data_IF_572162234577
#
_entry.id   IF_572162234577
#
_cell.length_a   1.000
_cell.length_b   1.000
_cell.length_c   1.000
_cell.angle_alpha   90.00
_cell.angle_beta   90.00
_cell.angle_gamma   90.00
#
_symmetry.space_group_name_H-M   'P 1'
#
loop_
_entity.id
_entity.type
_entity.pdbx_description
1 polymer ?
#
# COMPACT_ATOMS: atom_id res chain seq x y z
N UNK A 1 41.01 -23.55 -37.25
CA UNK A 1 42.23 -22.75 -36.75
C UNK A 1 42.32 -21.98 -38.17
N UNK A 2 41.78 -20.73 -37.77
CA UNK A 2 41.66 -19.50 -38.66
C UNK A 2 41.40 -18.66 -38.09
N UNK A 3 42.57 -17.85 -38.06
CA UNK A 3 42.93 -16.48 -37.24
C UNK A 3 43.31 -15.11 -38.41
N UNK A 4 41.61 -14.41 -37.64
CA UNK A 4 41.91 -13.17 -38.75
C UNK A 4 41.76 -11.85 -37.55
N UNK A 5 42.81 -11.12 -37.73
CA UNK A 5 43.08 -10.59 -36.97
C UNK A 5 42.12 -8.66 -36.77
N UNK A 6 41.91 -7.90 -35.71
CA UNK A 6 41.54 -7.21 -35.38
C UNK A 6 42.66 -5.66 -35.97
N UNK A 7 41.20 -4.54 -36.57
CA UNK A 7 42.21 -3.50 -36.77
C UNK A 7 41.27 -2.57 -35.76
N UNK A 8 41.85 -1.57 -34.84
CA UNK A 8 40.85 -0.94 -34.31
C UNK A 8 41.01 0.17 -35.07
N UNK A 9 39.68 1.23 -35.28
CA UNK A 9 40.30 2.78 -35.36
C UNK A 9 39.49 3.94 -35.18
N UNK A 10 40.45 4.45 -34.06
CA UNK A 10 40.58 5.62 -33.24
C UNK A 10 39.67 7.00 -33.67
N UNK A 11 39.28 7.86 -33.24
CA UNK A 11 39.09 9.34 -33.27
C UNK A 11 37.60 9.78 -34.34
N UNK A 12 36.93 10.73 -33.95
CA UNK A 12 37.33 11.98 -33.13
C UNK A 12 35.84 12.46 -32.38
N UNK A 13 36.60 13.69 -31.58
CA UNK A 13 35.80 14.32 -30.83
C UNK A 13 35.22 15.24 -31.89
N UNK A 14 33.78 15.90 -31.52
CA UNK A 14 33.96 16.76 -32.04
C UNK A 14 32.33 17.80 -30.86
N UNK A 15 33.03 18.88 -30.55
CA UNK A 15 32.06 19.48 -29.16
C UNK A 15 31.71 20.76 -30.07
N UNK A 16 30.63 20.96 -30.45
CA UNK A 16 30.20 21.96 -30.89
C UNK A 16 29.68 23.31 -30.01
N UNK A 17 30.09 24.18 -28.88
CA UNK A 17 29.68 25.13 -28.22
C UNK A 17 28.85 26.25 -29.67
N UNK A 18 27.62 26.54 -28.77
CA UNK A 18 27.14 27.99 -29.11
C UNK A 18 26.74 28.58 -28.06
N UNK A 19 26.81 29.59 -27.46
CA UNK A 19 26.59 30.52 -26.67
C UNK A 19 25.40 31.43 -27.61
N UNK A 20 24.02 31.66 -27.18
CA UNK A 20 23.65 33.11 -27.31
C UNK A 20 22.58 33.08 -26.55
N UNK A 21 21.93 34.39 -25.66
CA UNK A 21 20.45 35.15 -25.94
C UNK A 21 19.56 35.31 -24.26
N UNK A 22 20.74 36.47 -23.31
CA UNK A 22 20.46 37.15 -23.07
C UNK A 22 19.29 37.92 -23.22
N UNK A 23 17.98 38.11 -22.57
CA UNK A 23 17.30 39.32 -23.36
C UNK A 23 15.94 39.16 -21.92
N UNK A 24 16.31 40.60 -21.83
CA UNK A 24 16.22 41.51 -20.39
C UNK A 24 14.61 41.78 -20.45
N UNK A 25 13.91 41.87 -18.99
CA UNK A 25 12.28 42.52 -18.77
C UNK A 25 12.17 43.82 -19.22
N UNK A 26 10.88 43.90 -19.34
CA UNK A 26 10.81 45.40 -18.30
C UNK A 26 9.39 45.05 -17.63
N UNK A 27 9.39 46.01 -16.41
CA UNK A 27 8.22 46.14 -15.63
C UNK A 27 7.30 47.26 -16.12
N UNK A 28 6.22 47.04 -16.01
CA UNK A 28 5.29 48.58 -16.11
C UNK A 28 4.19 47.65 -15.41
N UNK A 29 3.12 48.85 -14.68
CA UNK A 29 3.50 49.83 -13.79
C UNK A 29 2.13 50.17 -12.64
N UNK A 30 1.98 50.31 -11.94
CA UNK A 30 1.17 50.70 -10.86
C UNK A 30 -0.31 51.50 -11.42
N UNK A 31 -1.47 51.38 -11.36
CA UNK A 31 -2.33 52.19 -11.39
C UNK A 31 -3.22 52.07 -10.31
N UNK A 32 -3.26 52.83 -9.42
CA UNK A 32 -4.21 53.09 -8.02
C UNK A 32 -5.55 53.88 -9.35
N UNK A 33 -6.61 53.42 -8.59
CA UNK A 33 -7.54 54.53 -8.35
C UNK A 33 -8.63 54.26 -7.45
N UNK A 34 -9.13 55.39 -6.12
CA UNK A 34 -9.86 55.07 -5.26
C UNK A 34 -11.25 55.47 -6.01
N UNK A 35 -12.59 55.35 -5.09
CA UNK A 35 -13.86 56.04 -4.66
C UNK A 35 -14.79 55.46 -5.27
N UNK A 36 -16.23 55.25 -4.81
CA UNK A 36 -16.53 55.97 -3.53
C UNK A 36 -17.73 54.95 -3.23
N UNK A 37 -18.13 55.75 -1.50
CA UNK A 37 -18.95 55.33 -0.79
C UNK A 37 -20.25 55.30 -1.83
N UNK A 38 -21.91 54.79 -1.03
CA UNK A 38 -22.63 55.23 -0.02
C UNK A 38 -23.68 54.10 -0.59
N UNK A 39 -24.63 53.30 0.69
CA UNK A 39 -25.03 54.38 1.46
C UNK A 39 -26.13 53.24 2.49
N UNK A 40 -26.08 53.51 3.88
CA UNK A 40 -27.29 52.59 4.73
C UNK A 40 -28.58 52.72 4.32
N UNK A 41 -29.34 51.64 4.50
CA UNK A 41 -30.50 51.98 5.08
C UNK A 41 -30.91 50.79 6.31
N UNK A 42 -31.64 51.18 7.40
CA UNK A 42 -32.18 50.29 8.26
C UNK A 42 -33.26 49.87 8.07
N UNK A 43 -34.43 48.69 7.97
CA UNK A 43 -35.19 48.16 9.82
C UNK A 43 -35.59 47.29 9.25
N UNK A 44 -35.92 46.23 10.79
CA UNK A 44 -36.77 45.47 11.16
C UNK A 44 -37.84 45.24 10.61
N UNK A 45 -38.95 44.04 10.74
CA UNK A 45 -39.44 43.79 11.10
C UNK A 45 -41.02 43.28 10.16
N UNK A 46 -41.41 42.35 9.94
CA UNK A 46 -42.26 41.49 10.59
C UNK A 46 -42.61 40.04 10.01
N UNK A 47 -42.11 39.37 11.18
CA UNK A 47 -42.63 38.09 11.14
C UNK A 47 -44.50 37.29 10.89
N UNK A 48 -44.73 37.10 9.49
CA UNK A 48 -46.13 36.47 9.37
C UNK A 48 -45.72 35.18 9.42
N UNK A 49 -46.40 33.83 9.87
CA UNK A 49 -46.43 32.45 10.10
C UNK A 49 -47.02 32.42 8.20
N UNK A 50 -46.90 31.95 7.43
CA UNK A 50 -47.45 31.30 6.17
C UNK A 50 -46.78 29.51 6.20
N UNK A 51 -47.61 29.12 6.93
CA UNK A 51 -47.61 27.44 6.69
C UNK A 51 -48.99 26.96 5.68
N UNK A 52 -48.26 26.56 4.69
CA UNK A 52 -48.62 26.45 3.56
C UNK A 52 -48.21 24.67 2.93
N UNK A 53 -48.82 23.55 3.06
CA UNK A 53 -48.43 22.34 2.95
C UNK A 53 -48.19 22.62 0.91
N UNK A 54 -46.64 22.12 0.85
CA UNK A 54 -46.41 21.90 -0.39
C UNK A 54 -45.10 20.67 -0.46
N UNK A 55 -46.16 19.21 -0.79
CA UNK A 55 -45.98 18.28 -1.22
C UNK A 55 -44.60 17.78 -1.25
N UNK A 56 -44.20 16.45 -0.52
CA UNK A 56 -43.04 15.89 -0.92
C UNK A 56 -43.00 15.28 -2.08
N UNK A 57 -42.46 15.77 -2.95
CA UNK A 57 -42.19 15.79 -4.71
C UNK A 57 -40.51 15.12 -4.11
N UNK A 58 -40.47 13.59 -3.68
CA UNK A 58 -38.98 12.89 -3.15
C UNK A 58 -38.94 12.63 -4.79
N UNK A 59 -37.78 13.60 -5.12
CA UNK A 59 -37.23 12.84 -6.15
C UNK A 59 -36.33 11.59 -5.77
N UNK A 60 -37.10 10.63 -6.65
CA UNK A 60 -36.28 9.55 -6.61
C UNK A 60 -35.25 9.27 -7.98
N UNK A 61 -33.99 9.35 -7.41
CA UNK A 61 -32.95 9.15 -8.13
C UNK A 61 -32.93 8.08 -8.32
N UNK A 62 -33.22 6.98 -9.44
CA UNK A 62 -33.26 6.26 -10.10
C UNK A 62 -31.69 5.53 -10.27
N UNK A 63 -31.28 5.36 -9.47
CA UNK A 63 -29.82 4.54 -9.71
C UNK A 63 -30.09 3.31 -10.74
N UNK A 64 -30.22 3.48 -12.05
CA UNK A 64 -29.87 2.43 -13.10
C UNK A 64 -28.44 1.67 -12.32
N UNK A 65 -28.58 0.85 -11.80
CA UNK A 65 -27.60 -0.37 -11.81
C UNK A 65 -27.30 -0.44 -13.37
N UNK A 66 -26.20 0.04 -13.93
CA UNK A 66 -26.15 -0.65 -15.01
C UNK A 66 -25.12 -1.95 -15.33
N UNK A 67 -25.82 -2.36 -15.65
CA UNK A 67 -25.70 -4.15 -15.72
C UNK A 67 -24.74 -4.11 -16.75
N UNK A 68 -23.44 -3.98 -16.99
CA UNK A 68 -22.56 -3.23 -17.89
C UNK A 68 -21.55 -4.54 -16.92
N UNK A 69 -20.65 -5.48 -16.76
CA UNK A 69 -19.54 -5.73 -16.36
C UNK A 69 -18.24 -4.65 -16.76
N UNK A 70 -18.33 -3.42 -16.27
CA UNK A 70 -18.11 -2.41 -16.27
C UNK A 70 -17.12 -3.05 -15.06
N UNK A 71 -15.69 -3.37 -15.36
CA UNK A 71 -14.51 -3.68 -14.55
C UNK A 71 -14.32 -2.22 -14.08
N UNK A 72 -14.87 -1.76 -12.92
CA UNK A 72 -14.13 -0.48 -12.52
C UNK A 72 -12.80 -0.55 -12.47
N UNK A 73 -12.43 0.65 -13.07
CA UNK A 73 -10.98 1.07 -13.32
C UNK A 73 -10.72 0.27 -14.86
N UNK A 74 -11.48 -0.02 -16.14
CA UNK A 74 -11.22 -0.52 -17.17
C UNK A 74 -10.35 0.69 -18.43
N UNK A 75 -10.46 2.36 -17.58
CA UNK A 75 -10.03 3.33 -18.45
C UNK A 75 -9.60 3.92 -17.47
N UNK A 76 -7.81 3.83 -17.06
CA UNK A 76 -7.33 4.97 -16.53
C UNK A 76 -6.84 6.09 -17.22
N UNK A 77 -7.43 7.51 -16.90
CA UNK A 77 -6.73 8.63 -18.23
C UNK A 77 -5.52 8.73 -17.81
N UNK A 78 -4.24 7.88 -17.67
CA UNK A 78 -2.86 7.47 -16.57
C UNK A 78 -2.00 7.68 -18.15
N UNK A 79 -1.32 8.81 -18.38
CA UNK A 79 -0.37 9.31 -19.24
C UNK A 79 0.63 8.20 -19.36
N UNK A 80 0.76 7.90 -20.61
CA UNK A 80 1.54 6.45 -20.75
C UNK A 80 3.05 6.70 -20.47
N UNK A 81 3.16 8.33 -20.85
CA UNK A 81 4.49 8.23 -20.35
C UNK A 81 4.98 8.75 -18.83
N UNK A 82 4.13 8.40 -17.97
CA UNK A 82 4.04 8.34 -16.70
C UNK A 82 5.06 7.32 -16.35
N UNK A 83 6.23 7.12 -14.99
CA UNK A 83 7.16 6.90 -14.47
C UNK A 83 6.27 6.14 -13.87
N UNK A 84 6.87 4.69 -14.08
CA UNK A 84 6.59 3.28 -13.34
C UNK A 84 7.44 2.62 -12.66
N UNK A 85 7.57 2.34 -11.47
CA UNK A 85 8.68 1.24 -11.14
C UNK A 85 8.44 -0.41 -10.79
N UNK A 86 8.99 -1.39 -11.33
CA UNK A 86 8.65 -2.56 -11.59
C UNK A 86 9.64 -3.26 -10.28
N UNK A 87 9.75 -4.26 -9.61
CA UNK A 87 10.35 -4.81 -8.77
C UNK A 87 10.37 -6.63 -9.32
N UNK A 88 11.21 -7.23 -9.59
CA UNK A 88 11.26 -8.84 -9.15
C UNK A 88 11.20 -9.30 -7.67
N UNK A 89 10.34 -9.81 -7.53
CA UNK A 89 9.87 -10.27 -6.47
C UNK A 89 9.93 -11.76 -6.45
N UNK A 90 10.58 -12.06 -5.27
CA UNK A 90 11.33 -13.75 -4.66
C UNK A 90 9.62 -14.32 -3.96
N UNK A 91 8.84 -14.88 -4.31
CA UNK A 91 7.29 -15.38 -3.85
C UNK A 91 7.57 -16.98 -4.39
N UNK A 92 6.44 -17.67 -2.89
CA UNK A 92 6.45 -19.27 -3.57
C UNK A 92 5.20 -19.63 -3.12
N UNK A 93 5.14 -20.79 -4.54
CA UNK A 93 3.93 -21.39 -4.59
C UNK A 93 4.27 -22.66 -4.04
N UNK A 94 3.13 -23.04 -3.38
CA UNK A 94 2.91 -24.80 -2.49
C UNK A 94 2.05 -25.60 -3.36
N UNK A 95 2.54 -26.73 -3.79
CA UNK A 95 2.48 -27.63 -5.03
C UNK A 95 2.78 -29.33 -3.87
N UNK A 96 1.64 -29.74 -4.21
CA UNK A 96 1.60 -31.56 -3.60
C UNK A 96 2.75 -30.94 -1.84
N UNK A 97 2.51 -30.06 -1.20
CA UNK A 97 2.93 -29.75 0.39
C UNK A 97 4.39 -29.24 0.29
N UNK A 98 5.25 -29.03 -0.71
CA UNK A 98 6.59 -28.55 -0.89
C UNK A 98 6.20 -26.76 -1.40
N UNK A 99 7.00 -26.28 -1.08
CA UNK A 99 7.21 -25.01 -1.47
C UNK A 99 8.59 -24.71 -2.53
N UNK A 100 7.73 -24.31 -3.99
CA UNK A 100 8.20 -23.76 -4.78
C UNK A 100 8.93 -22.55 -5.59
N UNK A 101 10.05 -22.20 -5.43
CA UNK A 101 10.23 -20.72 -5.80
C UNK A 101 9.66 -20.16 -7.31
N UNK A 102 8.81 -18.80 -6.89
CA UNK A 102 8.70 -18.35 -8.24
C UNK A 102 9.06 -17.13 -8.08
N UNK A 103 9.42 -16.35 -9.18
CA UNK A 103 9.67 -15.17 -9.34
C UNK A 103 8.44 -14.41 -10.10
N UNK A 104 8.40 -13.07 -9.70
CA UNK A 104 7.19 -12.46 -10.22
C UNK A 104 7.56 -11.10 -10.45
N UNK A 105 7.17 -10.03 -11.80
CA UNK A 105 7.66 -9.04 -11.79
C UNK A 105 6.02 -7.91 -11.22
N UNK A 106 6.45 -7.09 -10.37
CA UNK A 106 5.20 -6.35 -9.84
C UNK A 106 5.29 -5.10 -9.89
N UNK A 107 4.71 -4.09 -9.81
CA UNK A 107 4.79 -2.76 -10.08
C UNK A 107 4.91 -2.21 -8.20
N UNK A 108 5.75 -1.30 -8.38
CA UNK A 108 6.33 -0.85 -6.74
C UNK A 108 5.12 0.55 -6.51
N UNK A 109 5.06 0.17 -6.02
CA UNK A 109 4.02 1.97 -5.66
C UNK A 109 5.31 3.11 -4.58
N UNK A 110 4.89 4.30 -4.82
CA UNK A 110 5.92 5.21 -4.51
C UNK A 110 6.63 4.37 -3.09
N UNK A 111 5.25 4.72 -2.19
CA UNK A 111 5.30 4.78 -1.19
C UNK A 111 6.01 3.85 -0.24
N UNK A 112 5.92 3.12 -1.49
CA UNK A 112 6.65 1.13 -0.96
C UNK A 112 8.17 1.24 -1.58
N UNK A 113 8.52 2.04 -2.68
CA UNK A 113 9.73 2.15 -2.88
C UNK A 113 10.73 2.82 -1.80
N UNK A 114 10.04 3.81 -1.04
CA UNK A 114 10.38 4.62 -0.33
C UNK A 114 10.99 4.20 1.30
N UNK A 115 10.04 3.14 1.76
CA UNK A 115 10.00 2.24 2.78
C UNK A 115 11.33 1.57 2.62
N UNK A 116 11.18 0.85 1.74
CA UNK A 116 12.63 -0.15 0.95
C UNK A 116 14.06 0.64 1.00
N UNK A 117 14.05 1.82 0.26
CA UNK A 117 15.29 2.67 0.41
C UNK A 117 15.31 2.85 2.04
N UNK A 118 14.59 3.56 2.80
CA UNK A 118 14.90 3.92 4.14
C UNK A 118 15.26 2.44 4.49
N UNK A 119 15.57 0.99 4.34
CA UNK A 119 15.93 -0.29 4.64
C UNK A 119 15.05 -1.09 5.18
N UNK A 120 14.07 -1.06 4.95
CA UNK A 120 12.66 -2.03 4.86
C UNK A 120 12.78 -3.15 4.44
N UNK A 121 12.46 -4.36 4.83
CA UNK A 121 12.68 -5.57 4.72
C UNK A 121 11.97 -5.87 3.55
N UNK A 122 12.36 -6.26 1.98
CA UNK A 122 11.16 -6.66 1.17
C UNK A 122 11.95 -8.18 0.44
N UNK A 123 10.70 -8.62 -0.37
CA UNK A 123 10.83 -9.56 -1.24
C UNK A 123 11.26 -9.35 -2.46
N UNK A 124 12.01 -8.04 -3.25
CA UNK A 124 12.26 -7.62 -3.68
C UNK A 124 13.65 -7.36 -4.20
N UNK A 125 14.60 -8.51 -5.42
CA UNK A 125 15.74 -9.23 -5.60
C UNK A 125 16.22 -7.53 -6.62
N UNK A 126 15.62 -7.38 -7.18
CA UNK A 126 15.78 -6.35 -8.54
C UNK A 126 14.67 -5.86 -8.37
N UNK A 127 14.73 -3.89 -8.63
CA UNK A 127 14.32 -2.78 -9.12
C UNK A 127 14.17 -2.48 -10.49
N UNK A 128 13.60 -2.03 -11.41
CA UNK A 128 13.53 -1.43 -12.62
C UNK A 128 12.48 -0.39 -12.48
N UNK A 129 13.10 0.71 -13.66
CA UNK A 129 11.99 2.16 -13.64
C UNK A 129 12.10 2.31 -15.53
N UNK A 130 10.61 1.97 -15.30
CA UNK A 130 10.17 2.61 -16.95
C UNK A 130 9.01 3.33 -17.25
N UNK A 131 9.14 3.61 -18.17
CA UNK A 131 7.53 4.11 -18.83
C UNK A 131 6.43 3.01 -18.62
N UNK A 132 5.38 3.97 -18.82
CA UNK A 132 3.77 2.72 -18.04
C UNK A 132 3.28 2.42 -19.45
N UNK A 133 3.78 3.20 -20.52
CA UNK A 133 3.33 2.57 -22.26
C UNK A 133 4.60 1.76 -22.41
N UNK A 134 5.76 1.12 -21.93
CA UNK A 134 6.33 0.36 -22.11
C UNK A 134 6.17 -0.99 -20.92
N UNK A 135 5.96 -0.78 -19.96
CA UNK A 135 5.37 -1.67 -18.64
C UNK A 135 4.00 -2.29 -19.75
N UNK A 136 2.94 -1.48 -19.84
CA UNK A 136 2.01 -2.30 -20.49
C UNK A 136 1.75 -3.28 -21.62
N UNK A 137 2.99 -2.84 -22.40
CA UNK A 137 3.58 -4.06 -23.72
C UNK A 137 3.44 -5.32 -23.01
N UNK A 138 4.31 -5.84 -21.61
CA UNK A 138 4.34 -6.91 -21.20
C UNK A 138 5.66 -7.29 -22.73
N UNK A 139 6.25 -7.00 -22.66
CA UNK A 139 7.62 -7.53 -23.45
C UNK A 139 8.77 -7.44 -22.38
N UNK A 140 9.06 -8.67 -22.58
CA UNK A 140 10.39 -9.26 -21.82
C UNK A 140 11.70 -8.35 -22.19
N UNK A 141 11.40 -8.16 -23.54
CA UNK A 141 12.93 -7.62 -24.15
C UNK A 141 13.21 -6.23 -24.01
N UNK A 142 12.01 -5.26 -22.86
CA UNK A 142 12.63 -3.75 -22.64
C UNK A 142 12.83 -4.13 -20.86
N UNK A 143 12.97 -5.05 -20.34
CA UNK A 143 13.34 -5.79 -19.43
C UNK A 143 14.97 -6.15 -18.76
N UNK A 144 15.92 -5.81 -17.93
CA UNK A 144 16.79 -6.56 -17.93
C UNK A 144 16.92 -7.98 -18.12
N UNK A 145 17.63 -8.26 -18.06
CA UNK A 145 18.01 -9.96 -18.22
C UNK A 145 17.64 -10.67 -17.02
N UNK A 146 17.71 -10.29 -15.84
CA UNK A 146 17.00 -10.87 -14.70
C UNK A 146 16.18 -10.89 -14.50
N UNK A 147 15.20 -10.17 -15.34
CA UNK A 147 13.70 -10.05 -15.32
C UNK A 147 13.12 -11.39 -16.42
N UNK A 148 13.97 -12.08 -17.65
CA UNK A 148 13.57 -12.89 -18.10
C UNK A 148 12.38 -14.13 -17.66
N UNK A 149 12.91 -14.78 -16.77
CA UNK A 149 12.74 -15.88 -16.22
C UNK A 149 10.92 -15.86 -15.79
N UNK A 150 10.87 -14.68 -15.23
CA UNK A 150 10.02 -14.10 -14.00
C UNK A 150 8.48 -13.91 -14.94
N UNK A 151 7.61 -13.84 -14.06
CA UNK A 151 6.06 -14.30 -14.36
C UNK A 151 5.76 -13.06 -14.28
N UNK A 152 4.76 -12.14 -15.16
CA UNK A 152 3.58 -10.92 -14.92
C UNK A 152 2.65 -11.42 -13.64
N UNK A 153 2.62 -10.69 -12.35
CA UNK A 153 1.71 -10.44 -11.95
C UNK A 153 0.38 -10.81 -12.45
N UNK A 154 -0.73 -11.22 -10.80
CA UNK A 154 -2.33 -11.22 -11.12
C UNK A 154 -2.59 -9.74 -11.67
N UNK A 155 -3.44 -9.41 -12.49
CA UNK A 155 -3.53 -7.76 -12.87
C UNK A 155 -2.89 -6.96 -13.05
N UNK A 156 -1.97 -7.31 -13.63
CA UNK A 156 -0.50 -6.43 -14.00
C UNK A 156 -0.99 -4.85 -14.38
N UNK A 157 -1.55 -5.10 -16.05
CA UNK A 157 -2.02 -3.96 -16.47
C UNK A 157 -2.70 -2.59 -15.59
N UNK A 158 -3.68 -3.26 -14.72
CA UNK A 158 -4.63 -2.65 -13.70
C UNK A 158 -3.91 -2.09 -12.42
N UNK A 159 -3.00 -2.96 -11.83
CA UNK A 159 -1.91 -2.88 -11.06
C UNK A 159 -0.90 -1.61 -11.22
N UNK A 160 -0.51 -1.88 -12.82
CA UNK A 160 1.03 -0.89 -13.04
C UNK A 160 -0.02 0.42 -13.41
N UNK A 161 -0.71 0.82 -13.87
CA UNK A 161 -1.74 1.64 -14.45
C UNK A 161 -2.44 2.35 -12.45
N UNK A 162 -2.35 1.61 -11.40
CA UNK A 162 -2.54 2.42 -10.76
C UNK A 162 -1.22 2.83 -9.55
N UNK A 163 -0.32 1.99 -9.88
CA UNK A 163 1.07 2.19 -9.31
C UNK A 163 1.90 3.67 -9.81
N UNK A 164 1.30 3.65 -11.27
CA UNK A 164 2.00 4.81 -11.68
C UNK A 164 1.35 6.29 -11.51
N UNK A 165 -0.14 6.06 -10.97
CA UNK A 165 -0.77 7.18 -10.45
C UNK A 165 0.06 7.46 -8.86
N UNK A 166 0.11 7.02 -8.15
CA UNK A 166 1.06 6.97 -6.87
C UNK A 166 2.24 7.79 -7.16
N UNK A 167 3.11 7.60 -8.26
CA UNK A 167 4.11 8.32 -8.94
C UNK A 167 4.15 9.60 -9.13
N UNK A 168 2.71 9.90 -9.70
CA UNK A 168 2.55 11.76 -10.36
C UNK A 168 1.90 12.41 -9.25
N UNK A 169 2.49 11.94 -8.03
CA UNK A 169 2.00 12.60 -7.07
C UNK A 169 3.08 13.83 -6.91
N UNK A 170 2.97 14.87 -6.05
CA UNK A 170 4.22 15.95 -6.02
C UNK A 170 5.40 15.53 -5.41
N UNK A 171 5.34 15.05 -4.24
CA UNK A 171 6.44 14.53 -3.40
C UNK A 171 7.19 13.05 -3.63
N UNK A 172 6.88 12.29 -4.90
CA UNK A 172 7.25 11.08 -5.45
C UNK A 172 8.11 11.46 -6.51
N UNK A 173 7.79 12.78 -7.12
CA UNK A 173 8.25 13.32 -8.22
C UNK A 173 9.26 14.30 -7.81
N UNK A 174 9.51 14.98 -6.82
CA UNK A 174 10.27 15.88 -6.35
C UNK A 174 11.51 15.10 -5.23
N UNK A 175 11.39 13.97 -5.48
CA UNK A 175 12.09 13.45 -4.15
C UNK A 175 12.79 11.95 -4.38
N UNK A 176 11.90 10.80 -5.18
CA UNK A 176 11.65 9.48 -5.20
C UNK A 176 12.79 8.89 -6.36
N UNK A 177 12.17 9.68 -7.63
CA UNK A 177 12.37 9.53 -9.09
C UNK A 177 14.59 9.56 -8.45
N UNK A 178 15.12 9.66 -7.98
CA UNK A 178 16.63 9.68 -7.20
C UNK A 178 17.16 7.96 -7.11
N UNK A 179 15.61 7.51 -6.45
CA UNK A 179 16.09 6.33 -6.02
C UNK A 179 16.49 4.73 -6.73
N UNK A 180 15.50 4.91 -7.92
CA UNK A 180 15.51 3.98 -9.27
C UNK A 180 15.54 4.80 -10.44
N UNK A 181 16.46 5.65 -11.28
CA UNK A 181 16.11 6.01 -12.26
C UNK A 181 15.61 5.50 -13.52
N UNK A 182 14.97 6.28 -14.51
CA UNK A 182 14.59 5.72 -15.29
C UNK A 182 15.30 4.58 -16.42
N UNK A 183 15.31 3.35 -16.71
CA UNK A 183 16.28 2.61 -17.52
C UNK A 183 17.51 1.75 -16.73
N UNK A 184 17.36 2.23 -15.24
CA UNK A 184 18.26 1.86 -13.90
C UNK A 184 17.96 0.51 -13.41
N UNK A 185 18.66 -0.08 -13.11
CA UNK A 185 18.20 -1.44 -11.92
C UNK A 185 19.17 -1.17 -10.80
N UNK A 186 18.12 -1.80 -9.97
CA UNK A 186 18.77 -1.49 -8.41
C UNK A 186 18.96 -2.81 -7.51
N UNK A 187 19.28 -3.06 -7.37
CA UNK A 187 19.93 -4.54 -5.95
C UNK A 187 19.98 -4.23 -5.12
N UNK A 188 20.48 -3.43 -4.47
CA UNK A 188 20.92 -3.07 -3.32
C UNK A 188 19.84 -2.43 -1.99
N UNK A 189 18.35 -3.82 -1.68
CA UNK A 189 17.78 -3.51 -1.04
C UNK A 189 17.96 -4.62 0.12
N UNK A 190 17.27 -4.04 1.13
CA UNK A 190 16.76 -5.18 2.64
C UNK A 190 16.18 -6.31 1.96
N UNK A 191 16.80 -7.45 1.75
CA UNK A 191 15.78 -8.75 0.97
C UNK A 191 16.29 -9.48 2.01
N UNK A 192 14.97 -10.47 1.89
CA UNK A 192 14.76 -11.51 3.22
C UNK A 192 13.97 -12.14 2.37
N UNK A 193 14.10 -13.32 2.82
CA UNK A 193 13.14 -14.30 3.07
C UNK A 193 12.48 -15.13 4.01
N UNK A 194 12.64 -14.49 5.38
CA UNK A 194 12.60 -14.44 6.44
C UNK A 194 10.81 -14.86 6.62
N UNK A 195 9.95 -13.89 5.83
CA UNK A 195 8.54 -14.16 6.24
C UNK A 195 8.06 -14.40 4.52
N UNK A 196 8.19 -15.52 4.22
CA UNK A 196 7.33 -15.99 2.98
C UNK A 196 6.04 -15.85 2.47
N UNK A 197 6.34 -14.97 1.52
CA UNK A 197 5.60 -14.81 0.51
C UNK A 197 4.80 -15.78 -0.77
N UNK A 198 3.67 -16.66 -0.03
CA UNK A 198 3.22 -17.80 -0.25
C UNK A 198 1.80 -17.68 -1.20
N UNK A 199 2.01 -17.47 -2.57
CA UNK A 199 1.02 -16.70 -3.94
C UNK A 199 -0.59 -17.48 -3.85
N UNK A 200 -0.54 -18.96 -3.67
CA UNK A 200 -1.73 -19.40 -3.63
C UNK A 200 -1.87 -20.15 -2.13
N UNK A 201 -1.79 -19.36 -1.00
CA UNK A 201 -2.22 -19.77 0.27
C UNK A 201 -3.79 -18.87 0.43
N UNK A 202 -4.45 -20.05 0.42
CA UNK A 202 -5.86 -19.60 1.09
C UNK A 202 -5.97 -19.64 2.46
N UNK A 203 -6.96 -18.21 2.70
CA UNK A 203 -7.14 -17.50 3.81
C UNK A 203 -8.57 -18.12 4.14
N UNK A 204 -8.55 -19.51 4.96
CA UNK A 204 -9.85 -19.93 5.26
C UNK A 204 -10.08 -19.12 6.76
N UNK A 205 -11.19 -18.48 7.18
CA UNK A 205 -11.70 -17.63 8.62
C UNK A 205 -12.73 -18.32 8.92
N UNK A 206 -12.55 -18.87 10.29
CA UNK A 206 -12.85 -20.12 10.96
C UNK A 206 -13.87 -19.13 11.64
N UNK A 207 -14.96 -19.60 12.46
CA UNK A 207 -15.75 -18.57 14.01
C UNK A 207 -14.58 -18.67 14.82
N UNK A 208 -13.76 -19.22 15.13
CA UNK A 208 -12.78 -19.23 16.31
C UNK A 208 -12.05 -18.40 15.99
N UNK A 209 -11.99 -17.39 14.61
CA UNK A 209 -11.26 -16.47 14.42
C UNK A 209 -12.30 -15.33 14.82
N UNK A 210 -12.82 -15.38 15.04
CA UNK A 210 -13.74 -14.02 15.06
C UNK A 210 -13.73 -13.66 16.61
N UNK A 211 -12.56 -13.03 17.17
CA UNK A 211 -12.45 -12.18 18.43
C UNK A 211 -13.42 -11.08 18.15
N UNK A 212 -14.47 -10.99 19.37
CA UNK A 212 -15.21 -9.72 19.73
C UNK A 212 -14.15 -8.70 20.26
N UNK A 213 -14.22 -7.68 19.41
CA UNK A 213 -13.49 -6.18 19.59
C UNK A 213 -13.82 -5.53 20.99
N UNK A 214 -15.34 -6.06 21.40
CA UNK A 214 -15.51 -5.58 22.95
C UNK A 214 -15.60 -6.37 23.33
N UNK A 215 -15.24 -6.60 24.59
CA UNK A 215 -15.42 -8.00 25.56
C UNK A 215 -16.45 -7.50 26.44
N UNK A 216 -17.23 -6.55 26.53
CA UNK A 216 -18.24 -5.48 27.45
C UNK A 216 -19.63 -6.21 26.37
N UNK A 217 -19.62 -6.25 25.38
CA UNK A 217 -20.81 -6.78 24.38
C UNK A 217 -21.35 -8.05 23.86
N UNK A 218 -21.11 -8.65 25.05
CA UNK A 218 -22.48 -9.93 24.40
C UNK A 218 -23.52 -9.28 24.26
N UNK A 219 -24.05 -9.68 22.99
CA UNK A 219 -25.02 -9.29 23.14
C UNK A 219 -26.10 -10.85 22.88
N UNK A 220 -24.97 -11.79 22.60
CA UNK A 220 -25.55 -13.44 22.51
C UNK A 220 -25.10 -14.05 23.52
N UNK A 221 -25.06 -13.80 25.12
CA UNK A 221 -25.36 -14.34 26.03
C UNK A 221 -24.55 -15.82 25.84
N UNK A 222 -23.46 -16.10 25.38
CA UNK A 222 -22.67 -17.21 25.13
C UNK A 222 -22.07 -17.59 26.90
N UNK A 223 -22.58 -17.72 28.10
CA UNK A 223 -21.98 -17.83 29.22
C UNK A 223 -20.90 -18.85 28.74
N UNK A 224 -19.74 -18.67 29.71
CA UNK A 224 -18.55 -18.97 29.01
C UNK A 224 -18.60 -20.54 29.13
N UNK A 225 -17.91 -21.48 28.26
CA UNK A 225 -18.27 -22.68 28.05
C UNK A 225 -17.92 -23.45 29.81
N UNK A 226 -16.32 -22.53 30.14
CA UNK A 226 -16.16 -22.55 31.96
C UNK A 226 -17.26 -22.89 32.84
N UNK A 227 -18.49 -21.77 32.49
CA UNK A 227 -19.47 -22.32 33.54
C UNK A 227 -20.41 -23.33 33.27
N UNK A 228 -20.22 -24.08 32.46
CA UNK A 228 -20.99 -25.42 31.99
C UNK A 228 -20.15 -26.89 32.21
N UNK A 229 -19.19 -26.71 32.47
CA UNK A 229 -17.90 -27.47 32.66
C UNK A 229 -18.29 -27.78 34.43
N UNK A 230 -18.07 -26.79 35.19
CA UNK A 230 -18.10 -26.88 36.25
C UNK A 230 -18.99 -27.30 37.06
N UNK A 231 -20.27 -27.00 36.16
CA UNK A 231 -21.80 -27.80 36.70
C UNK A 231 -22.03 -28.60 36.29
N UNK A 232 -21.38 -29.54 35.71
CA UNK A 232 -21.39 -30.90 35.57
C UNK A 232 -20.39 -31.94 36.33
N UNK A 233 -19.92 -31.50 36.90
CA UNK A 233 -19.76 -32.41 38.70
C UNK A 233 -19.99 -32.92 39.49
N UNK A 234 -20.81 -34.35 39.40
CA UNK A 234 -21.49 -34.53 40.34
C UNK A 234 -20.95 -34.85 41.66
N UNK A 235 -21.26 -33.98 43.04
CA UNK A 235 -20.75 -34.34 44.12
C UNK A 235 -21.02 -35.87 44.35
N UNK A 236 -19.70 -36.77 44.80
CA UNK A 236 -19.87 -38.05 45.60
C UNK A 236 -18.60 -37.86 46.29
N UNK A 237 -19.04 -37.93 47.70
CA UNK A 237 -18.23 -38.19 48.93
C UNK A 237 -17.16 -38.18 49.61
N UNK A 238 -17.24 -37.64 50.99
CA UNK A 238 -16.84 -38.27 51.89
C UNK A 238 -15.12 -38.12 52.32
N UNK A 239 -14.10 -37.36 52.41
CA UNK A 239 -13.58 -37.45 53.27
C UNK A 239 -12.26 -36.52 53.69
N UNK A 240 -12.23 -35.80 54.82
CA UNK A 240 -10.48 -35.61 55.71
C UNK A 240 -10.21 -34.06 54.98
N UNK A 241 -10.26 -33.21 55.66
CA UNK A 241 -8.88 -32.40 55.45
C UNK A 241 -7.60 -32.50 55.91
N UNK A 242 -6.43 -32.37 55.77
CA UNK A 242 -5.29 -32.08 56.25
C UNK A 242 -4.16 -32.24 54.72
N UNK A 243 -3.54 -30.94 53.86
CA UNK A 243 -2.41 -31.28 53.41
C UNK A 243 -2.41 -29.72 52.57
N UNK A 244 -3.26 -28.56 52.76
CA UNK A 244 -3.03 -27.57 51.56
C UNK A 244 -2.10 -26.24 52.62
N UNK A 245 -2.07 -26.26 53.67
CA UNK A 245 -1.72 -25.01 54.57
C UNK A 245 0.18 -24.53 54.26
N UNK A 246 0.66 -26.02 53.70
CA UNK A 246 1.93 -25.86 54.04
C UNK A 246 2.97 -25.35 52.68
N UNK A 247 1.76 -25.07 51.44
CA UNK A 247 2.70 -24.36 50.20
C UNK A 247 2.45 -22.67 50.41
N UNK A 248 1.28 -22.53 50.99
CA UNK A 248 1.57 -20.57 50.42
C UNK A 248 2.61 -20.23 51.69
N UNK A 249 2.99 -20.50 52.62
CA UNK A 249 3.82 -19.90 53.84
C UNK A 249 5.55 -19.68 52.93
N UNK A 250 5.54 -20.96 51.79
CA UNK A 250 6.97 -20.97 51.16
C UNK A 250 7.12 -19.85 50.24
N UNK A 251 5.85 -19.57 49.33
CA UNK A 251 5.89 -18.12 48.52
C UNK A 251 6.06 -17.05 49.14
N UNK A 252 5.90 -17.03 50.40
CA UNK A 252 5.40 -15.57 50.83
C UNK A 252 6.99 -15.38 51.60
N UNK A 253 7.70 -16.04 51.82
CA UNK A 253 9.58 -16.08 52.10
C UNK A 253 9.99 -15.42 50.90
N UNK A 254 9.86 -16.18 49.68
CA UNK A 254 10.81 -16.14 48.33
C UNK A 254 10.60 -14.59 47.81
N UNK A 255 9.03 -13.83 47.87
CA UNK A 255 8.85 -12.77 47.78
C UNK A 255 10.02 -11.58 48.69
N UNK A 256 9.88 -12.00 49.80
CA UNK A 256 10.43 -11.23 50.83
C UNK A 256 11.75 -11.07 50.57
N UNK A 257 12.94 -11.65 50.56
CA UNK A 257 14.15 -11.99 49.77
C UNK A 257 14.67 -11.61 48.78
N UNK A 258 13.34 -11.16 47.85
CA UNK A 258 13.80 -10.79 46.31
C UNK A 258 13.68 -8.80 46.71
N UNK A 259 13.24 -8.58 47.80
CA UNK A 259 13.13 -6.84 47.64
C UNK A 259 14.00 -6.66 48.80
N UNK A 260 14.84 -7.42 49.18
CA UNK A 260 16.00 -6.96 50.11
C UNK A 260 17.57 -7.03 49.71
N UNK A 261 17.85 -6.99 48.68
CA UNK A 261 18.66 -7.27 47.61
C UNK A 261 18.84 -5.89 46.75
#
# INVERSE_FOLDING_TARGET
>A
MQIIAAAPCTAAMQAVSAANGCRQHPAATLRSCAASLTQRRTASGHQQRRLAARRSGGRRVAVTAASDNLTYGADWATPKDAYVTVGLSHCFVKEEGKLGDQFVIEPITANSLECMAKGAKTSFTHVFSLRLGEALQRSKAVYPPEFADAAFCENYEARCDACARTWMRPHPMDNLLDIVPLGQVKTNFNFSTSDKRVLNADHIVNDDDNIKQDLSIDVYGRKGKDEEEEAAAPAESDAAPAAAEAKEEEEADDMDALLTM
#
